data_IF_406548222751
#
_entry.id   IF_406548222751
#
_cell.length_a   1.000
_cell.length_b   1.000
_cell.length_c   1.000
_cell.angle_alpha   90.00
_cell.angle_beta   90.00
_cell.angle_gamma   90.00
#
_symmetry.space_group_name_H-M   'P 1'
#
loop_
_entity.id
_entity.type
_entity.pdbx_description
1 polymer ?
#
# COMPACT_ATOMS: atom_id res chain seq x y z
N UNK A 1 13.86 10.86 3.20
CA UNK A 1 13.49 9.97 1.76
C UNK A 1 12.34 10.63 1.37
N UNK A 2 11.78 10.59 0.29
CA UNK A 2 10.82 10.97 -0.18
C UNK A 2 9.68 9.59 -0.17
N UNK A 3 7.99 10.02 0.37
CA UNK A 3 7.40 9.25 0.43
C UNK A 3 6.16 9.22 -1.18
N UNK A 4 5.44 8.66 -1.43
CA UNK A 4 4.42 8.31 -2.03
C UNK A 4 2.86 7.52 -1.42
N UNK A 5 1.86 8.76 -1.34
CA UNK A 5 0.63 8.09 -1.19
C UNK A 5 0.05 7.56 -2.67
N UNK A 6 -1.03 7.03 -2.07
CA UNK A 6 -1.61 6.04 -3.19
C UNK A 6 -2.99 5.62 -2.32
N UNK A 7 -3.63 5.27 -3.07
CA UNK A 7 -4.98 4.23 -2.89
C UNK A 7 -5.30 3.26 -3.27
N UNK A 8 -5.55 2.09 -2.46
CA UNK A 8 -5.87 0.58 -2.47
C UNK A 8 -7.02 -0.28 -1.64
N UNK A 9 -7.15 -1.06 -2.09
CA UNK A 9 -8.01 -2.03 -1.41
C UNK A 9 -6.89 -2.93 -0.77
N UNK A 10 -7.59 -3.36 0.62
CA UNK A 10 -6.80 -4.47 1.24
C UNK A 10 -7.07 -6.42 0.27
N UNK A 11 -6.64 -6.66 -0.09
CA UNK A 11 -7.38 -8.27 -0.56
C UNK A 11 -7.29 -9.38 0.63
N UNK A 12 -5.91 -9.45 1.36
CA UNK A 12 -5.66 -10.27 2.09
C UNK A 12 -4.72 -9.61 3.18
N UNK A 13 -4.34 -10.12 4.68
CA UNK A 13 -3.62 -9.79 5.65
C UNK A 13 -2.94 -10.84 5.85
N UNK A 14 -1.67 -10.54 6.34
CA UNK A 14 -0.58 -11.59 6.81
C UNK A 14 0.22 -10.57 8.50
N UNK A 15 0.50 -11.47 9.07
CA UNK A 15 1.69 -11.35 10.53
C UNK A 15 1.88 -10.18 9.99
N UNK A 16 2.79 -10.19 8.70
CA UNK A 16 3.50 -9.25 8.15
C UNK A 16 3.69 -8.13 7.32
N UNK A 17 2.40 -8.16 6.21
CA UNK A 17 2.39 -7.85 4.96
C UNK A 17 0.71 -7.70 4.61
N UNK A 18 0.42 -6.54 3.90
CA UNK A 18 -1.02 -6.64 3.51
C UNK A 18 -0.77 -7.02 1.68
N UNK A 19 -1.63 -7.74 1.53
CA UNK A 19 -1.96 -7.81 -0.13
C UNK A 19 -2.64 -6.54 -0.58
N UNK A 20 -2.57 -5.43 -1.39
CA UNK A 20 -3.15 -4.72 -1.68
C UNK A 20 -3.23 -4.54 -3.49
N UNK A 21 -4.81 -4.32 -3.48
CA UNK A 21 -5.11 -3.80 -5.07
C UNK A 21 -5.11 -2.46 -5.45
N UNK A 22 -3.75 -2.11 -6.06
CA UNK A 22 -3.77 -0.26 -6.34
C UNK A 22 -4.62 -0.29 -7.50
N UNK A 23 -5.70 -0.43 -7.96
CA UNK A 23 -6.01 -0.45 -9.25
C UNK A 23 -6.20 -1.14 -9.90
N UNK A 24 -4.61 -1.62 -10.32
CA UNK A 24 -4.13 -2.22 -11.73
C UNK A 24 -3.43 -3.32 -10.83
N UNK A 25 -2.49 -3.64 -10.19
CA UNK A 25 -1.98 -5.04 -9.97
C UNK A 25 -2.57 -5.34 -8.40
N UNK A 26 -1.80 -6.48 -7.92
CA UNK A 26 -1.74 -7.08 -6.55
C UNK A 26 -1.29 -7.27 -5.61
N UNK A 27 -0.36 -6.31 -4.82
CA UNK A 27 1.07 -6.41 -4.32
C UNK A 27 0.96 -6.34 -2.92
N UNK A 28 2.00 -6.61 -2.93
CA UNK A 28 2.41 -7.23 -1.46
C UNK A 28 3.50 -5.96 -0.82
N UNK A 29 2.42 -5.65 0.82
CA UNK A 29 3.32 -4.55 0.95
C UNK A 29 3.62 -4.91 2.47
N UNK A 30 4.83 -4.47 3.00
CA UNK A 30 5.17 -5.00 4.25
C UNK A 30 4.50 -3.91 5.28
N UNK A 31 4.41 -4.60 6.49
CA UNK A 31 3.72 -3.30 7.40
C UNK A 31 4.82 -2.56 7.91
N UNK A 32 6.02 -2.73 8.21
CA UNK A 32 7.01 -2.44 8.74
C UNK A 32 7.34 -1.09 8.22
N UNK A 33 7.58 -1.10 6.46
CA UNK A 33 7.81 -0.19 5.62
C UNK A 33 6.29 0.88 5.14
N UNK A 34 5.29 0.48 5.44
CA UNK A 34 4.07 1.87 5.31
C UNK A 34 4.33 2.82 6.23
N UNK A 35 4.48 4.08 5.99
CA UNK A 35 4.39 5.19 6.48
C UNK A 35 3.01 5.67 7.63
N UNK A 36 2.01 5.41 6.76
CA UNK A 36 0.81 5.99 7.35
C UNK A 36 -0.53 4.81 6.56
N UNK A 37 -1.45 4.52 6.84
CA UNK A 37 -2.49 3.81 6.43
C UNK A 37 -3.60 4.65 7.44
N UNK A 38 -4.76 4.89 6.20
CA UNK A 38 -5.53 5.25 6.45
C UNK A 38 -6.63 4.42 6.16
N UNK A 39 -8.18 4.63 6.56
CA UNK A 39 -8.84 3.79 6.18
C UNK A 39 -10.30 5.04 5.18
N UNK A 40 -10.51 4.99 4.56
CA UNK A 40 -11.69 6.19 3.72
C UNK A 40 -12.81 5.64 3.75
N UNK A 41 -13.44 5.28 3.17
CA UNK A 41 -14.80 4.46 2.65
C UNK A 41 -14.25 3.18 2.13
N UNK A 42 -15.46 2.47 2.81
CA UNK A 42 -15.89 1.24 1.81
C UNK A 42 -14.67 0.10 1.82
N UNK A 43 -13.95 -0.24 0.63
CA UNK A 43 -12.97 -1.34 0.83
C UNK A 43 -11.56 -0.37 0.35
N UNK A 44 -11.70 1.08 0.09
CA UNK A 44 -10.45 1.79 0.16
C UNK A 44 -9.36 2.15 1.62
N UNK A 45 -8.16 2.40 0.93
CA UNK A 45 -7.10 2.89 2.08
C UNK A 45 -6.74 3.76 1.23
N UNK A 46 -6.01 4.64 1.99
CA UNK A 46 -5.10 5.80 1.68
C UNK A 46 -4.08 5.04 2.46
N UNK A 47 -2.82 4.98 1.78
CA UNK A 47 -1.65 4.28 2.07
C UNK A 47 -0.38 5.54 1.55
N UNK A 48 0.41 6.01 2.99
CA UNK A 48 1.90 6.49 2.77
C UNK A 48 2.93 5.56 2.72
N UNK A 49 3.76 5.26 1.68
CA UNK A 49 4.86 4.41 1.19
C UNK A 49 6.06 5.24 1.32
N UNK A 50 7.34 4.54 1.11
CA UNK A 50 8.45 5.44 0.63
C UNK A 50 8.77 5.39 -1.01
N UNK A 51 8.79 6.23 -1.36
CA UNK A 51 9.19 5.99 -2.86
C UNK A 51 9.90 4.88 -3.41
N UNK A 52 11.05 4.40 -2.71
CA UNK A 52 11.67 3.37 -3.23
C UNK A 52 11.05 2.38 -3.41
N UNK A 53 10.04 2.02 -2.22
CA UNK A 53 9.27 0.68 -2.71
C UNK A 53 7.88 0.81 -3.24
N UNK A 54 7.56 2.09 -3.39
CA UNK A 54 6.28 2.48 -4.58
C UNK A 54 7.11 1.58 -6.14
N UNK A 55 8.86 2.22 -6.15
CA UNK A 55 9.33 2.15 -7.74
C UNK A 55 9.47 0.55 -7.54
N UNK A 56 9.68 -0.16 -6.61
CA UNK A 56 10.30 -1.27 -6.76
C UNK A 56 9.43 -2.43 -6.78
N UNK A 57 7.96 -2.16 -6.22
CA UNK A 57 6.60 -2.55 -6.35
C UNK A 57 5.80 -1.90 -7.55
N UNK A 58 6.23 -1.29 -8.44
CA UNK A 58 5.53 -0.72 -9.99
C UNK A 58 4.29 0.11 -9.20
N UNK A 59 3.96 0.71 -8.23
CA UNK A 59 2.86 0.96 -7.84
C UNK A 59 2.35 2.20 -8.73
N UNK A 60 1.24 2.68 -9.12
CA UNK A 60 0.92 3.64 -10.15
C UNK A 60 0.61 4.70 -9.53
#
# INVERSE_FOLDING_TARGET
MPNVEFYGEIRKETDNAYLVFDGINEVWLPKSQIVEMNHEKGPDYEFIIPEWLAIEKEIV
#
